data_IF_953220257998
#
_entry.id   IF_953220257998
#
_cell.length_a   1.000
_cell.length_b   1.000
_cell.length_c   1.000
_cell.angle_alpha   90.00
_cell.angle_beta   90.00
_cell.angle_gamma   90.00
#
_symmetry.space_group_name_H-M   'P 1'
#
loop_
_entity.id
_entity.type
_entity.pdbx_description
1 polymer ?
#
# COMPACT_ATOMS: atom_id res chain seq x y z
N UNK A 1 -10.65 26.55 -1.22
CA UNK A 1 -9.86 25.55 0.49
C UNK A 1 -11.27 24.68 0.57
N UNK A 2 -10.91 23.24 0.75
CA UNK A 2 -12.17 22.38 1.05
C UNK A 2 -11.74 21.03 1.91
N UNK A 3 -12.90 21.05 2.17
CA UNK A 3 -13.01 19.74 3.82
C UNK A 3 -13.46 18.50 2.77
N UNK A 4 -12.58 17.24 3.07
CA UNK A 4 -13.38 15.81 2.70
C UNK A 4 -13.38 14.88 4.29
N UNK A 5 -14.54 14.11 3.87
CA UNK A 5 -14.30 12.90 5.06
C UNK A 5 -14.21 11.67 3.97
N UNK A 6 -13.88 10.80 4.51
CA UNK A 6 -13.87 9.35 3.64
C UNK A 6 -14.16 7.92 4.39
N UNK A 7 -15.12 7.02 4.42
CA UNK A 7 -14.90 6.00 5.33
C UNK A 7 -14.49 4.87 4.43
N UNK A 8 -13.81 3.89 4.53
CA UNK A 8 -13.44 2.88 3.78
C UNK A 8 -13.22 1.54 4.79
N UNK A 9 -14.01 0.51 3.86
CA UNK A 9 -13.88 -0.66 4.42
C UNK A 9 -12.34 -1.51 3.56
N UNK A 10 -11.40 -1.81 3.70
CA UNK A 10 -10.63 -2.03 3.01
C UNK A 10 -10.41 -4.11 3.70
N UNK A 11 -10.18 -4.59 2.56
CA UNK A 11 -9.87 -6.13 2.82
C UNK A 11 -8.05 -6.29 2.53
N UNK A 12 -7.68 -6.60 3.26
CA UNK A 12 -5.93 -7.29 3.17
C UNK A 12 -6.08 -8.39 3.25
N UNK A 13 -5.45 -9.04 2.21
CA UNK A 13 -5.18 -10.30 1.89
C UNK A 13 -4.01 -11.09 2.27
N UNK A 14 -4.28 -12.46 2.58
CA UNK A 14 -3.27 -13.13 3.05
C UNK A 14 -2.05 -12.91 2.96
N UNK A 15 -0.89 -13.30 4.06
CA UNK A 15 0.35 -12.67 3.88
C UNK A 15 1.11 -13.86 4.37
N UNK A 16 2.26 -14.57 3.95
CA UNK A 16 2.77 -15.90 4.10
C UNK A 16 4.41 -14.43 4.37
N UNK A 17 4.75 -15.16 5.55
CA UNK A 17 6.05 -14.50 5.63
C UNK A 17 7.32 -15.77 6.48
N UNK A 18 8.33 -15.78 5.50
CA UNK A 18 9.33 -17.09 5.99
C UNK A 18 9.91 -16.52 7.36
N UNK A 19 9.94 -16.83 7.80
CA UNK A 19 10.52 -16.05 9.23
C UNK A 19 11.32 -16.70 10.04
N UNK A 20 12.02 -17.45 9.31
CA UNK A 20 12.81 -18.72 9.82
C UNK A 20 13.42 -19.94 9.86
N UNK A 21 14.79 -19.35 9.58
CA UNK A 21 16.13 -20.49 9.06
C UNK A 21 17.23 -20.36 10.66
N UNK A 22 16.74 -21.62 11.56
CA UNK A 22 17.79 -21.60 12.23
C UNK A 22 19.00 -23.04 12.18
N UNK A 23 20.04 -22.80 11.54
CA UNK A 23 20.96 -24.43 11.54
C UNK A 23 21.74 -24.18 13.26
N UNK A 24 21.39 -25.64 13.58
CA UNK A 24 22.14 -26.15 14.47
C UNK A 24 23.27 -27.01 14.15
N UNK A 25 24.60 -26.27 15.08
CA UNK A 25 25.90 -27.11 14.55
C UNK A 25 26.29 -27.55 15.55
N UNK A 26 27.30 -28.45 15.12
CA UNK A 26 27.71 -28.99 16.62
C UNK A 26 29.18 -28.74 17.07
N UNK A 27 29.61 -28.43 18.29
CA UNK A 27 30.31 -28.21 18.79
C UNK A 27 31.92 -28.80 18.37
N UNK A 28 31.80 -29.98 17.51
CA UNK A 28 32.87 -30.60 16.77
C UNK A 28 32.74 -30.12 15.38
N UNK A 29 34.00 -30.53 14.85
CA UNK A 29 34.25 -29.73 12.86
C UNK A 29 34.81 -31.04 13.07
N UNK A 30 34.67 -31.40 11.35
CA UNK A 30 35.00 -32.59 10.42
C UNK A 30 36.59 -31.76 10.56
N UNK A 31 37.68 -32.33 10.29
CA UNK A 31 38.78 -32.07 9.49
C UNK A 31 39.05 -32.74 8.60
N UNK A 32 38.93 -31.59 7.12
CA UNK A 32 38.94 -31.87 5.96
C UNK A 32 40.24 -31.94 5.38
N UNK A 33 41.48 -31.62 5.99
CA UNK A 33 42.72 -31.83 5.99
C UNK A 33 43.71 -30.72 5.82
N UNK A 34 44.66 -30.14 5.40
CA UNK A 34 45.41 -29.07 5.20
C UNK A 34 45.21 -27.71 6.15
N UNK A 35 44.41 -28.14 7.35
CA UNK A 35 44.10 -27.04 8.34
C UNK A 35 42.65 -26.28 8.02
N UNK A 36 42.22 -27.28 7.52
CA UNK A 36 40.73 -26.96 7.68
C UNK A 36 39.79 -27.64 7.78
N UNK A 37 38.77 -27.02 8.54
CA UNK A 37 37.65 -27.51 9.21
C UNK A 37 35.94 -27.67 8.66
N UNK A 38 35.15 -28.10 8.88
CA UNK A 38 33.62 -28.13 8.30
C UNK A 38 32.83 -28.44 9.48
N UNK A 39 32.18 -27.01 9.49
CA UNK A 39 31.29 -27.33 10.74
C UNK A 39 30.00 -28.02 10.13
N UNK A 40 29.79 -29.23 11.17
CA UNK A 40 28.55 -29.93 11.08
C UNK A 40 27.53 -29.41 11.58
N UNK A 41 26.26 -29.37 10.18
CA UNK A 41 25.20 -29.36 10.19
C UNK A 41 24.32 -30.76 11.16
N UNK A 42 23.63 -30.66 12.65
CA UNK A 42 23.10 -31.03 13.49
C UNK A 42 21.66 -31.06 13.29
N UNK A 43 21.10 -30.16 12.71
CA UNK A 43 19.42 -29.58 12.33
C UNK A 43 19.25 -28.32 12.01
N UNK A 44 18.10 -27.91 11.77
CA UNK A 44 17.54 -26.47 11.42
C UNK A 44 15.93 -26.37 11.93
N UNK A 45 15.65 -25.54 12.22
CA UNK A 45 14.38 -25.12 12.18
C UNK A 45 14.20 -23.91 11.31
N UNK A 46 12.85 -24.27 10.28
CA UNK A 46 12.20 -23.40 9.37
C UNK A 46 10.73 -23.20 9.69
N UNK A 47 10.55 -22.08 9.32
CA UNK A 47 8.97 -22.45 8.93
C UNK A 47 8.56 -20.80 8.44
N UNK A 48 7.31 -20.72 8.54
CA UNK A 48 6.53 -19.44 7.84
C UNK A 48 5.22 -18.88 8.44
N UNK A 49 5.34 -17.92 8.48
CA UNK A 49 3.47 -17.80 9.36
C UNK A 49 2.73 -17.51 8.38
N UNK A 50 1.55 -17.80 8.14
CA UNK A 50 0.10 -17.15 7.46
C UNK A 50 -1.00 -16.80 8.24
N UNK A 51 -0.62 -15.25 7.80
CA UNK A 51 -1.64 -13.73 8.44
C UNK A 51 -3.18 -14.28 7.53
N UNK A 52 -3.85 -14.62 8.04
CA UNK A 52 -5.24 -14.64 6.86
C UNK A 52 -5.70 -13.78 6.01
N UNK A 53 -7.21 -13.31 5.34
CA UNK A 53 -7.34 -12.30 4.79
C UNK A 53 -8.33 -11.66 6.03
N UNK A 54 -8.13 -10.27 6.60
CA UNK A 54 -9.59 -9.68 7.03
C UNK A 54 -9.68 -8.05 6.72
N UNK A 55 -10.72 -7.91 7.30
CA UNK A 55 -11.04 -6.57 7.25
C UNK A 55 -10.36 -5.70 7.89
N UNK A 56 -10.80 -4.20 7.16
CA UNK A 56 -10.05 -3.26 8.72
C UNK A 56 -10.79 -1.56 8.24
N UNK A 57 -11.28 -1.25 8.84
CA UNK A 57 -12.06 0.16 8.48
C UNK A 57 -10.64 1.16 8.42
N UNK A 58 -11.12 1.92 7.84
CA UNK A 58 -9.80 3.65 7.91
C UNK A 58 -11.21 4.65 7.34
N UNK A 59 -11.02 5.80 8.80
CA UNK A 59 -11.50 6.85 8.33
C UNK A 59 -10.55 8.16 7.63
N UNK A 60 -10.36 8.61 6.96
CA UNK A 60 -9.68 9.73 6.14
C UNK A 60 -10.05 10.93 6.39
N UNK A 61 -9.31 11.80 6.83
CA UNK A 61 -9.70 13.28 6.82
C UNK A 61 -8.89 14.67 5.87
N UNK A 62 -10.03 15.05 4.83
CA UNK A 62 -8.35 15.58 3.82
C UNK A 62 -8.71 17.28 4.27
N UNK A 63 -8.29 17.94 4.69
CA UNK A 63 -7.98 19.24 4.14
C UNK A 63 -7.06 19.74 2.94
N UNK A 64 -7.61 20.39 1.99
CA UNK A 64 -6.87 20.86 0.62
C UNK A 64 -7.04 22.26 0.36
N UNK A 65 -6.15 22.68 -0.02
CA UNK A 65 -6.16 23.98 -0.79
C UNK A 65 -5.47 23.90 -2.03
N UNK A 66 -6.35 24.54 -3.01
CA UNK A 66 -5.96 24.20 -4.92
C UNK A 66 -5.72 25.57 -5.45
N UNK A 67 -4.38 26.25 -5.80
CA UNK A 67 -4.31 26.87 -6.75
C UNK A 67 -4.21 26.43 -8.52
N UNK A 68 -5.11 27.56 -9.24
CA UNK A 68 -5.26 26.75 -10.53
C UNK A 68 -4.97 28.28 -11.60
N UNK A 69 -3.74 27.98 -12.54
CA UNK A 69 -3.81 28.79 -13.34
C UNK A 69 -3.78 28.65 -14.93
N UNK A 70 -3.43 29.15 -15.85
CA UNK A 70 -3.87 29.06 -17.40
C UNK A 70 -2.43 29.96 -17.76
N UNK A 71 -1.61 28.79 -18.07
CA UNK A 71 -0.30 29.28 -18.93
C UNK A 71 -0.73 29.69 -20.21
N UNK A 72 -1.84 28.67 -20.68
CA UNK A 72 -2.33 28.67 -22.22
C UNK A 72 -3.63 29.18 -22.39
N UNK A 73 -4.35 29.26 -23.35
CA UNK A 73 -5.75 29.74 -23.69
C UNK A 73 -6.37 28.43 -23.40
N UNK A 74 -5.91 27.44 -23.55
CA UNK A 74 -6.98 25.75 -23.34
C UNK A 74 -6.30 25.18 -22.20
N UNK A 75 -5.38 25.17 -21.91
CA UNK A 75 -4.98 24.65 -20.45
C UNK A 75 -4.80 25.17 -19.25
N UNK A 76 -5.42 24.14 -18.47
CA UNK A 76 -5.38 24.51 -16.84
C UNK A 76 -4.74 23.92 -16.31
N UNK A 77 -3.46 24.61 -15.19
CA UNK A 77 -2.34 23.99 -13.98
C UNK A 77 -3.11 23.71 -12.59
N UNK A 78 -3.33 22.86 -11.92
CA UNK A 78 -4.09 22.98 -11.34
C UNK A 78 -2.60 22.22 -10.01
N UNK A 79 -2.31 23.01 -9.14
CA UNK A 79 -1.65 22.69 -7.56
C UNK A 79 -2.55 22.41 -6.73
N UNK A 80 -2.73 21.18 -6.02
CA UNK A 80 -3.51 20.63 -4.87
C UNK A 80 -2.33 20.34 -4.14
N UNK A 81 -2.60 20.94 -2.78
CA UNK A 81 -1.94 20.51 -1.15
C UNK A 81 -3.21 20.05 -0.59
N UNK A 82 -2.99 18.97 -0.35
CA UNK A 82 -3.89 17.92 0.62
C UNK A 82 -2.73 17.23 2.14
N UNK A 83 -3.41 18.24 3.10
CA UNK A 83 -2.84 17.44 4.69
C UNK A 83 -4.15 15.97 4.95
N UNK A 84 -3.46 15.34 4.90
CA UNK A 84 -4.37 13.95 5.34
C UNK A 84 -4.03 13.47 6.71
N UNK A 85 -5.49 13.34 7.14
CA UNK A 85 -5.58 12.20 8.09
C UNK A 85 -6.09 11.11 8.37
N UNK A 86 -5.15 10.00 8.62
CA UNK A 86 -5.88 8.69 8.34
C UNK A 86 -5.80 7.87 9.61
N UNK A 87 -7.23 7.72 10.05
CA UNK A 87 -7.36 6.61 11.33
C UNK A 87 -7.66 5.40 10.77
N UNK A 88 -6.90 4.19 11.25
CA UNK A 88 -7.24 2.71 11.05
C UNK A 88 -7.73 2.43 12.05
N UNK A 89 -8.62 1.69 12.05
CA UNK A 89 -9.58 1.11 13.63
C UNK A 89 -8.51 -0.11 13.82
N UNK A 90 -8.24 -0.63 14.84
CA UNK A 90 -8.18 -2.07 15.08
C UNK A 90 -9.09 -3.26 14.79
N UNK A 91 -8.55 -4.38 14.24
CA UNK A 91 -8.74 -5.81 13.75
C UNK A 91 -8.12 -6.99 14.46
N UNK A 92 -8.64 -7.90 14.26
CA UNK A 92 -7.79 -8.69 14.53
C UNK A 92 -8.23 -9.69 13.39
N UNK A 93 -6.83 -10.93 13.16
CA UNK A 93 -6.46 -11.82 11.95
C UNK A 93 -6.30 -13.14 12.81
N UNK A 94 -6.36 -14.63 12.28
CA UNK A 94 -5.71 -15.09 12.68
C UNK A 94 -4.50 -15.73 12.06
N UNK A 95 -3.29 -16.00 12.42
CA UNK A 95 -1.94 -16.09 12.27
C UNK A 95 -1.80 -18.00 12.36
N UNK A 96 -1.68 -18.28 11.27
CA UNK A 96 -1.35 -19.56 10.95
C UNK A 96 0.92 -19.74 11.20
N UNK A 97 1.18 -20.41 12.64
CA UNK A 97 2.58 -20.39 12.53
C UNK A 97 2.80 -21.95 11.90
N UNK A 98 3.82 -22.35 11.08
CA UNK A 98 4.45 -23.62 10.32
C UNK A 98 5.56 -23.47 11.03
N UNK A 99 5.85 -24.61 11.42
CA UNK A 99 7.19 -24.79 11.89
C UNK A 99 8.00 -26.05 11.97
N UNK A 100 8.91 -26.23 11.30
CA UNK A 100 9.60 -27.59 11.17
C UNK A 100 10.73 -27.93 11.43
N UNK A 101 11.06 -29.14 12.53
CA UNK A 101 11.95 -28.61 12.95
C UNK A 101 12.82 -30.17 12.99
N UNK A 102 14.14 -29.88 12.74
CA UNK A 102 15.13 -31.08 11.98
C UNK A 102 16.13 -31.35 13.32
N UNK A 103 16.43 -32.71 13.46
CA UNK A 103 17.99 -32.65 14.58
C UNK A 103 17.96 -34.15 13.93
N UNK A 104 19.62 -33.96 13.87
CA UNK A 104 20.40 -35.59 13.43
C UNK A 104 19.86 -36.63 14.36
N UNK A 105 19.52 -37.83 14.07
CA UNK A 105 19.05 -38.77 14.61
C UNK A 105 17.36 -38.76 15.47
N UNK A 106 16.85 -37.72 14.89
CA UNK A 106 15.52 -37.76 15.90
C UNK A 106 14.61 -37.67 14.30
N UNK A 107 13.59 -37.64 14.58
CA UNK A 107 12.59 -38.08 13.62
C UNK A 107 12.19 -36.42 13.51
N UNK A 108 11.98 -35.86 12.32
CA UNK A 108 11.22 -34.79 11.85
C UNK A 108 10.22 -34.20 12.44
N UNK A 109 9.90 -32.93 13.42
CA UNK A 109 8.82 -32.57 13.56
C UNK A 109 8.14 -31.57 13.25
N UNK A 110 6.47 -31.56 13.05
CA UNK A 110 5.78 -30.42 11.85
C UNK A 110 5.01 -29.71 13.47
N UNK A 111 4.77 -28.76 13.55
CA UNK A 111 3.82 -27.94 14.32
C UNK A 111 3.39 -26.87 13.71
N UNK A 112 1.74 -27.12 14.00
CA UNK A 112 1.15 -25.96 13.10
C UNK A 112 0.05 -25.18 14.67
N UNK A 113 0.52 -24.07 15.09
CA UNK A 113 -0.20 -23.09 15.80
C UNK A 113 -0.93 -22.28 15.59
N UNK A 114 -2.22 -22.17 15.80
CA UNK A 114 -2.98 -20.80 15.13
C UNK A 114 -3.26 -19.46 16.27
N UNK A 115 -2.76 -18.83 15.99
CA UNK A 115 -3.01 -17.37 17.63
C UNK A 115 -4.18 -16.36 16.44
N UNK A 116 -4.73 -15.68 17.40
CA UNK A 116 -5.16 -14.84 17.22
C UNK A 116 -4.08 -13.45 16.81
N UNK A 117 -4.23 -12.63 16.27
CA UNK A 117 -3.29 -11.65 15.93
C UNK A 117 -3.74 -9.71 15.84
N UNK A 118 -3.36 -9.54 17.15
CA UNK A 118 -4.68 -8.13 17.16
C UNK A 118 -3.69 -7.24 16.03
N UNK A 119 -4.09 -6.43 15.66
CA UNK A 119 -3.58 -5.44 14.89
C UNK A 119 -4.11 -3.82 15.52
N UNK A 120 -3.61 -3.13 15.84
CA UNK A 120 -3.82 -2.28 16.78
C UNK A 120 -4.28 -0.93 15.99
N UNK A 121 -4.97 0.13 16.52
CA UNK A 121 -5.44 0.98 15.82
C UNK A 121 -4.01 1.90 15.75
N UNK A 122 -4.49 2.69 14.39
CA UNK A 122 -3.01 3.64 14.23
C UNK A 122 -3.54 4.67 13.70
N UNK A 123 -3.12 5.94 13.77
CA UNK A 123 -2.64 7.11 13.20
C UNK A 123 -2.01 7.63 12.30
N UNK A 124 -1.93 7.87 10.70
CA UNK A 124 -1.00 8.39 9.80
C UNK A 124 -1.29 9.62 9.75
N UNK A 125 -0.40 10.77 9.42
CA UNK A 125 -0.58 11.98 8.84
C UNK A 125 0.03 11.64 7.42
N UNK A 126 -0.55 12.63 6.32
CA UNK A 126 0.46 12.81 5.23
C UNK A 126 0.49 13.81 4.68
N UNK A 127 0.96 14.49 3.78
CA UNK A 127 1.39 15.49 3.14
C UNK A 127 0.81 15.38 1.44
N UNK A 128 -0.19 15.69 0.52
CA UNK A 128 0.42 14.91 -0.93
C UNK A 128 -0.09 16.55 -1.54
N UNK A 129 0.92 16.27 -2.47
CA UNK A 129 1.00 17.67 -3.35
C UNK A 129 0.88 17.22 -4.86
N UNK A 130 -0.43 17.43 -5.56
CA UNK A 130 -0.78 16.99 -7.05
C UNK A 130 -0.87 18.21 -7.79
N UNK A 131 -0.31 17.84 -8.73
CA UNK A 131 -0.01 18.63 -10.36
C UNK A 131 -1.16 18.02 -11.43
N UNK A 132 -1.81 18.97 -11.66
CA UNK A 132 -3.11 18.10 -12.75
C UNK A 132 -2.94 19.47 -13.78
N UNK A 133 -2.46 18.80 -15.13
CA UNK A 133 -2.74 19.77 -16.33
C UNK A 133 -4.10 19.09 -17.13
N UNK A 134 -4.83 19.96 -17.36
CA UNK A 134 -6.18 19.64 -17.98
C UNK A 134 -6.36 20.45 -19.76
N UNK A 135 -6.66 20.03 -20.67
CA UNK A 135 -6.63 20.25 -21.52
C UNK A 135 -8.76 21.00 -21.84
N UNK A 136 -8.99 22.06 -22.26
CA UNK A 136 -10.38 22.06 -22.54
C UNK A 136 -10.25 23.38 -23.47
N UNK A 137 -11.66 22.75 -24.32
CA UNK A 137 -11.54 23.62 -25.66
C UNK A 137 -13.41 23.80 -25.56
N UNK A 138 -13.61 25.24 -25.93
CA UNK A 138 -14.79 25.62 -26.24
C UNK A 138 -15.87 24.94 -26.83
N UNK A 139 -16.68 24.29 -26.83
CA UNK A 139 -18.05 23.55 -27.48
C UNK A 139 -17.32 22.05 -27.10
N UNK A 140 -16.38 21.72 -26.73
CA UNK A 140 -16.28 20.27 -26.74
C UNK A 140 -16.16 20.06 -25.19
N UNK A 141 -17.17 18.92 -24.95
CA UNK A 141 -17.53 18.20 -23.57
C UNK A 141 -16.47 17.21 -23.36
N UNK A 142 -15.31 16.71 -23.99
CA UNK A 142 -14.09 15.92 -23.62
C UNK A 142 -12.85 17.32 -22.74
N UNK A 143 -12.20 16.98 -21.94
CA UNK A 143 -11.59 17.59 -21.29
C UNK A 143 -10.50 16.58 -20.54
N UNK A 144 -9.58 16.04 -21.10
CA UNK A 144 -8.36 15.23 -21.33
C UNK A 144 -7.53 15.82 -19.98
N UNK A 145 -6.95 15.00 -19.28
CA UNK A 145 -6.20 15.60 -18.36
C UNK A 145 -5.06 14.64 -17.94
N UNK A 146 -3.71 15.02 -17.69
CA UNK A 146 -2.46 13.88 -16.74
C UNK A 146 -1.82 14.61 -15.63
N UNK A 147 -1.80 14.07 -14.43
CA UNK A 147 -2.08 14.68 -13.18
C UNK A 147 -0.91 13.90 -12.40
N UNK A 148 0.34 13.83 -11.90
CA UNK A 148 0.73 13.88 -10.91
C UNK A 148 0.85 14.07 -9.59
N UNK A 149 0.52 12.66 -8.55
CA UNK A 149 0.11 13.01 -6.93
C UNK A 149 1.34 12.00 -6.23
N UNK A 150 2.31 13.06 -5.45
CA UNK A 150 3.29 12.53 -4.34
C UNK A 150 2.17 12.90 -3.03
N UNK A 151 2.61 11.73 -2.10
CA UNK A 151 2.18 11.96 -1.00
C UNK A 151 3.64 11.33 -0.22
N UNK A 152 3.45 12.25 0.80
CA UNK A 152 4.79 12.08 2.21
C UNK A 152 4.01 11.98 3.52
N UNK A 153 4.21 10.38 4.32
CA UNK A 153 3.94 10.89 5.65
C UNK A 153 4.93 11.73 6.55
N UNK A 154 4.27 12.24 7.04
CA UNK A 154 4.26 12.94 7.99
C UNK A 154 5.12 12.17 9.81
N UNK A 155 6.48 12.16 10.38
CA UNK A 155 6.65 11.52 11.16
C UNK A 155 6.77 9.61 10.47
N UNK A 156 7.00 9.43 9.46
CA UNK A 156 7.60 8.27 8.69
C UNK A 156 7.96 8.61 7.51
N UNK A 157 8.40 6.90 7.08
CA UNK A 157 9.59 7.84 6.04
C UNK A 157 8.63 7.04 4.59
N UNK A 158 6.97 6.86 4.92
CA UNK A 158 6.81 6.30 3.84
C UNK A 158 5.64 7.06 2.51
N UNK A 159 6.15 7.12 1.91
CA UNK A 159 6.12 7.97 0.35
C UNK A 159 5.21 7.15 -0.59
N UNK A 160 4.77 8.08 -1.68
CA UNK A 160 3.65 7.41 -2.30
C UNK A 160 3.79 8.35 -3.60
N UNK A 161 3.69 7.76 -4.75
CA UNK A 161 3.74 8.00 -6.49
C UNK A 161 1.88 8.00 -6.69
N UNK A 162 1.42 8.79 -7.32
CA UNK A 162 0.49 8.49 -8.11
C UNK A 162 0.43 9.61 -9.48
N UNK A 163 0.57 8.36 -10.89
CA UNK A 163 0.62 9.07 -12.14
C UNK A 163 -1.15 8.56 -12.44
N UNK A 164 -1.64 9.94 -13.19
CA UNK A 164 -2.95 9.71 -13.28
C UNK A 164 -3.17 10.30 -15.03
N UNK A 165 -3.82 9.04 -16.22
CA UNK A 165 -4.34 10.39 -17.01
C UNK A 165 -5.67 9.58 -16.81
N UNK A 166 -6.13 10.80 -17.66
CA UNK A 166 -8.23 10.52 -17.87
C UNK A 166 -8.44 11.37 -18.91
N UNK A 167 -10.39 11.80 -18.64
CA UNK A 167 -10.87 12.22 -18.98
C UNK A 167 -12.19 12.64 -18.35
N UNK A 168 -12.56 14.41 -18.60
CA UNK A 168 -14.12 14.40 -17.90
C UNK A 168 -14.64 14.33 -19.10
N UNK A 169 -16.16 14.06 -19.03
CA UNK A 169 -16.97 14.23 -20.31
C UNK A 169 -18.30 15.24 -19.67
N UNK A 170 -17.99 15.92 -19.86
CA UNK A 170 -19.03 17.43 -19.43
C UNK A 170 -20.74 16.86 -20.11
N UNK A 171 -21.47 16.18 -19.53
CA UNK A 171 -22.99 16.25 -20.39
C UNK A 171 -24.15 17.45 -20.00
N UNK A 172 -23.62 17.64 -18.69
CA UNK A 172 -24.23 19.15 -18.91
C UNK A 172 -22.99 19.76 -17.97
N UNK A 173 -24.33 21.25 -17.37
CA UNK A 173 -23.20 22.07 -16.71
C UNK A 173 -22.85 21.37 -15.39
N UNK A 174 -24.29 20.77 -15.15
CA UNK A 174 -24.23 20.21 -13.40
C UNK A 174 -23.45 18.62 -13.42
N UNK A 175 -23.88 18.26 -14.39
CA UNK A 175 -22.98 16.68 -15.05
C UNK A 175 -22.02 16.28 -15.36
N UNK A 176 -20.59 15.37 -14.87
CA UNK A 176 -20.06 15.12 -15.51
C UNK A 176 -19.41 13.77 -15.60
N UNK A 177 -18.91 12.66 -15.90
CA UNK A 177 -18.56 11.73 -16.44
C UNK A 177 -17.03 11.71 -16.24
N UNK A 178 -16.29 11.04 -15.17
CA UNK A 178 -14.91 10.91 -15.52
C UNK A 178 -14.77 9.39 -16.17
N UNK A 179 -13.31 9.33 -16.77
CA UNK A 179 -12.86 7.89 -16.68
C UNK A 179 -11.49 8.30 -16.62
N UNK A 180 -10.71 7.30 -16.37
CA UNK A 180 -9.21 7.73 -15.65
C UNK A 180 -8.50 6.35 -15.59
N UNK A 181 -7.35 6.34 -15.42
CA UNK A 181 -6.20 4.97 -15.62
C UNK A 181 -5.20 5.80 -14.44
N UNK A 182 -5.39 5.01 -12.92
CA UNK A 182 -3.73 5.43 -12.74
C UNK A 182 -2.82 4.52 -11.90
N UNK A 183 -1.46 4.35 -12.06
CA UNK A 183 -0.66 3.61 -11.94
C UNK A 183 0.07 4.31 -10.77
N UNK A 184 0.09 3.81 -9.64
CA UNK A 184 0.21 3.55 -8.25
C UNK A 184 1.67 2.93 -7.98
N UNK A 185 2.44 3.97 -7.26
CA UNK A 185 3.50 3.38 -6.50
C UNK A 185 3.76 3.84 -4.82
N UNK A 186 4.18 2.91 -3.98
CA UNK A 186 4.66 3.32 -2.84
C UNK A 186 5.31 2.11 -1.99
N UNK A 187 5.86 2.74 -0.89
CA UNK A 187 6.29 1.76 0.01
C UNK A 187 5.73 1.03 1.59
N UNK A 188 4.45 1.44 1.66
CA UNK A 188 3.83 1.00 2.05
C UNK A 188 3.03 -0.06 2.24
N UNK A 189 3.22 -1.49 3.03
CA UNK A 189 2.91 -2.43 2.87
C UNK A 189 1.19 -2.55 3.27
N UNK A 190 0.52 -1.81 3.55
CA UNK A 190 -0.93 -1.54 3.61
C UNK A 190 -1.68 -1.53 2.31
N UNK A 191 -1.21 -1.06 0.81
CA UNK A 191 -1.72 -0.42 0.00
C UNK A 191 -0.39 -0.78 -1.42
N UNK A 192 -1.07 -1.73 -1.89
CA UNK A 192 -0.03 -2.29 -3.23
C UNK A 192 0.33 -1.55 -4.10
N UNK A 193 1.39 -1.99 -4.54
CA UNK A 193 1.86 -1.05 -5.96
C UNK A 193 0.93 -1.60 -6.81
N UNK A 194 0.24 -0.79 -8.09
CA UNK A 194 -0.39 -1.18 -9.67
C UNK A 194 -1.39 -0.20 -10.31
N UNK A 195 -1.95 -0.97 -11.02
CA UNK A 195 -3.08 -0.24 -12.13
C UNK A 195 -4.47 -0.22 -11.63
N UNK A 196 -4.66 0.62 -11.46
CA UNK A 196 -5.96 1.08 -11.36
C UNK A 196 -6.93 1.83 -12.39
N UNK A 197 -7.94 1.00 -13.10
CA UNK A 197 -8.83 2.10 -13.95
C UNK A 197 -10.32 1.91 -13.10
N UNK A 198 -10.59 3.55 -13.27
CA UNK A 198 -11.55 3.81 -12.91
C UNK A 198 -12.66 5.06 -13.52
N UNK A 199 -13.66 5.06 -13.27
CA UNK A 199 -14.80 5.92 -14.10
C UNK A 199 -15.78 6.34 -12.73
N UNK A 200 -16.12 7.68 -12.84
CA UNK A 200 -16.48 8.82 -11.80
C UNK A 200 -17.91 8.87 -12.22
N UNK A 201 -18.43 10.02 -11.33
CA UNK A 201 -19.76 10.85 -11.72
C UNK A 201 -19.59 11.83 -10.95
N UNK A 202 -19.61 13.42 -11.31
CA UNK A 202 -19.27 14.04 -10.37
C UNK A 202 -21.22 15.12 -11.12
N UNK A 203 -21.52 15.23 -9.78
CA UNK A 203 -22.49 16.49 -9.62
C UNK A 203 -22.73 17.24 -9.19
N UNK A 204 -23.35 18.66 -9.51
CA UNK A 204 -22.28 20.26 -9.12
C UNK A 204 -24.02 20.72 -8.83
N UNK A 205 -24.25 21.00 -7.18
CA UNK A 205 -25.19 21.94 -6.86
C UNK A 205 -25.27 23.22 -7.53
#
# INVERSE_FOLDING_TARGET
VGLSYEHMWMKNLGQQEETYKLKYYDDKFNYLGGGQFEAIEKGYNKGYNYDQAYWRNRSRWNLSMALSCKPFRRFTLTLKETMQYNYFWGSSTTRTKYREKYRYNEPTTYTTEVLEKTKYSKVRWMLRSKLTLQYSKKKCPWEPYVAVDYGKGIGNTDYKWKFIGGTDYKISKQHTLNAFYRFQKENDEDEPNGHIVGIGYNFKF
#
